data_IF_395083562739
#
_entry.id   IF_395083562739
#
_cell.length_a   1.000
_cell.length_b   1.000
_cell.length_c   1.000
_cell.angle_alpha   90.00
_cell.angle_beta   90.00
_cell.angle_gamma   90.00
#
_symmetry.space_group_name_H-M   'P 1'
#
loop_
_entity.id
_entity.type
_entity.pdbx_description
1 polymer ?
#
# COMPACT_ATOMS: atom_id res chain seq x y z
N UNK A 1 -0.09 -9.14 -9.92
CA UNK A 1 -0.22 -9.65 -8.94
C UNK A 1 -1.66 -8.89 -8.32
N UNK A 2 -2.67 -8.87 -7.01
CA UNK A 2 -3.50 -8.57 -6.69
C UNK A 2 -3.47 -8.79 -5.24
N UNK A 3 -3.89 -8.09 -4.70
CA UNK A 3 -3.50 -8.25 -3.54
C UNK A 3 -5.01 -8.30 -2.84
N UNK A 4 -6.09 -9.39 -2.59
CA UNK A 4 -7.77 -9.38 -2.70
C UNK A 4 -7.93 -8.84 -1.44
N UNK A 5 -7.15 -9.05 -0.19
CA UNK A 5 -7.27 -9.32 1.33
C UNK A 5 -7.04 -7.31 1.80
N UNK A 6 -6.46 -6.69 0.95
CA UNK A 6 -5.54 -5.17 1.45
C UNK A 6 -6.27 -4.37 0.85
N UNK A 7 -7.09 -3.44 1.24
CA UNK A 7 -7.89 -2.15 0.89
C UNK A 7 -7.03 -0.84 1.22
N UNK A 8 -6.97 -0.35 0.13
CA UNK A 8 -6.23 0.81 0.44
C UNK A 8 -6.78 1.95 1.36
N UNK A 9 -5.98 3.10 2.30
CA UNK A 9 -6.48 3.54 3.26
C UNK A 9 -7.19 5.01 2.69
N UNK A 10 -6.53 5.10 1.44
CA UNK A 10 -7.07 7.00 0.76
C UNK A 10 -7.77 6.83 -0.29
N UNK A 11 -8.21 5.85 -1.20
CA UNK A 11 -9.18 5.40 -2.08
C UNK A 11 -9.84 4.19 -1.65
N UNK A 12 -9.92 3.67 -0.51
CA UNK A 12 -10.74 2.56 -0.16
C UNK A 12 -10.63 1.42 -1.42
N UNK A 13 -9.86 1.44 -2.47
CA UNK A 13 -10.09 0.39 -3.30
C UNK A 13 -9.73 -1.01 -2.62
N UNK A 14 -10.58 -1.57 -2.62
CA UNK A 14 -10.13 -3.08 -2.02
C UNK A 14 -9.98 -4.23 -3.31
N UNK A 15 -8.78 -4.39 -2.60
CA UNK A 15 -7.62 -5.33 -3.42
C UNK A 15 -6.90 -4.83 -4.55
N UNK A 16 -5.91 -4.44 -3.54
CA UNK A 16 -4.65 -3.24 -4.24
C UNK A 16 -4.33 -4.22 -5.59
N UNK A 17 -4.34 -3.62 -6.45
CA UNK A 17 -3.69 -4.38 -7.85
C UNK A 17 -2.42 -3.68 -8.22
N UNK A 18 -1.33 -4.74 -8.74
CA UNK A 18 0.02 -4.28 -8.80
C UNK A 18 1.02 -4.28 -7.14
N UNK A 19 1.60 -3.04 -6.88
CA UNK A 19 1.95 -2.82 -5.81
C UNK A 19 1.79 -2.41 -5.01
N UNK A 20 1.56 -3.03 -3.46
CA UNK A 20 0.93 -2.75 -2.22
C UNK A 20 2.42 -1.82 -1.66
N UNK A 21 1.72 -0.62 -0.94
CA UNK A 21 2.43 0.14 -0.46
C UNK A 21 2.42 0.11 1.09
N UNK A 22 2.67 -0.58 2.22
CA UNK A 22 2.74 -0.33 3.36
C UNK A 22 3.49 0.64 3.90
N UNK A 23 3.05 1.29 4.96
CA UNK A 23 3.42 2.33 5.48
C UNK A 23 3.94 1.73 6.79
N UNK A 24 5.15 2.12 7.00
CA UNK A 24 6.00 1.16 8.26
C UNK A 24 5.87 1.99 9.69
N UNK A 25 5.90 3.26 9.73
CA UNK A 25 5.36 4.23 10.93
C UNK A 25 3.96 3.90 10.82
N UNK A 26 3.26 3.51 10.96
CA UNK A 26 1.74 3.64 10.90
C UNK A 26 1.16 1.83 10.63
N UNK A 27 0.18 1.99 11.85
CA UNK A 27 -0.37 0.79 11.91
C UNK A 27 -1.51 0.14 10.45
N UNK A 28 -1.19 -0.88 10.11
CA UNK A 28 -1.65 -1.71 9.14
C UNK A 28 -2.18 -0.48 8.22
N UNK A 29 -1.35 0.42 7.38
CA UNK A 29 -1.92 1.34 6.30
C UNK A 29 -0.90 1.21 5.46
N UNK A 30 -2.16 0.89 4.53
CA UNK A 30 -1.68 0.98 2.98
C UNK A 30 -2.32 1.57 2.07
N UNK A 31 -1.30 1.64 0.85
CA UNK A 31 -1.51 2.68 0.04
C UNK A 31 -1.55 1.37 -1.23
N UNK A 32 -2.54 2.17 -2.88
CA UNK A 32 -2.04 1.52 -3.67
C UNK A 32 -1.51 2.75 -4.78
N UNK A 33 -0.34 2.23 -5.81
CA UNK A 33 0.24 2.75 -6.04
C UNK A 33 -0.36 4.06 -7.17
N UNK A 34 -1.62 4.69 -7.09
CA UNK A 34 -2.17 5.88 -7.55
C UNK A 34 -2.24 6.53 -6.87
N UNK A 35 -2.15 6.12 -4.95
CA UNK A 35 -2.14 7.20 -3.76
C UNK A 35 -0.94 7.48 -3.39
N UNK A 36 0.05 6.37 -3.18
CA UNK A 36 1.17 6.96 -3.22
C UNK A 36 2.19 7.49 -3.89
N UNK A 37 1.92 7.60 -5.26
CA UNK A 37 2.29 8.49 -6.27
C UNK A 37 2.11 9.76 -6.33
N UNK A 38 0.57 9.92 -5.80
CA UNK A 38 -0.24 11.70 -5.62
C UNK A 38 0.46 11.66 -3.76
N UNK A 39 0.99 11.53 -2.98
CA UNK A 39 1.53 12.03 -2.17
C UNK A 39 0.07 11.73 -1.12
N UNK A 40 -0.50 11.09 -1.25
CA UNK A 40 -1.70 11.28 -0.47
C UNK A 40 -1.07 10.50 1.48
N UNK A 41 -0.13 10.67 1.97
CA UNK A 41 0.01 9.91 2.74
C UNK A 41 1.30 10.94 3.33
N UNK A 42 1.51 11.23 4.50
CA UNK A 42 2.91 11.82 4.98
C UNK A 42 4.05 11.08 4.47
N UNK A 43 4.93 12.39 3.48
CA UNK A 43 6.38 11.93 2.54
C UNK A 43 7.17 11.27 3.33
N UNK A 44 7.26 11.84 4.45
CA UNK A 44 8.16 11.29 5.36
C UNK A 44 8.12 9.86 6.10
N UNK A 45 6.87 9.12 5.94
CA UNK A 45 6.67 8.14 5.96
C UNK A 45 7.31 6.82 5.32
N UNK A 46 8.31 5.73 5.87
CA UNK A 46 9.06 5.35 5.14
C UNK A 46 8.01 4.11 4.67
N UNK A 47 7.75 3.94 3.26
CA UNK A 47 7.15 2.08 2.87
C UNK A 47 8.07 1.32 2.39
N UNK A 48 7.57 0.26 2.54
CA UNK A 48 7.60 -1.11 1.96
C UNK A 48 6.88 -1.63 1.04
N UNK A 49 7.68 -1.48 -0.20
CA UNK A 49 7.08 -1.85 -1.49
C UNK A 49 6.81 -3.90 -1.55
N UNK A 50 5.31 -4.22 -1.55
CA UNK A 50 5.21 -5.23 -1.85
C UNK A 50 4.55 -5.21 -3.03
N UNK A 51 5.64 -6.85 -4.01
CA UNK A 51 4.65 -6.74 -5.26
C UNK A 51 4.15 -8.48 -5.17
N UNK A 52 4.24 -8.95 -4.16
CA UNK A 52 3.80 -10.33 -4.43
C UNK A 52 3.40 -11.07 -2.86
N UNK A 53 2.89 -11.63 -2.19
CA UNK A 53 2.39 -12.25 -1.24
C UNK A 53 3.68 -12.91 -0.73
N UNK A 54 4.50 -13.65 -1.78
CA UNK A 54 5.69 -13.86 -1.43
C UNK A 54 6.85 -12.75 -0.53
N UNK A 55 6.19 -11.55 -1.08
CA UNK A 55 7.28 -10.34 -0.39
C UNK A 55 7.09 -9.94 1.10
N UNK A 56 6.15 -10.53 1.56
CA UNK A 56 5.47 -9.96 3.16
C UNK A 56 6.14 -10.79 3.98
N UNK A 57 7.36 -11.30 3.79
CA UNK A 57 8.34 -11.88 4.86
C UNK A 57 9.70 -10.95 5.16
#
# INVERSE_FOLDING_TARGET
VRHESVTCNECEENGIRGIRWKCLNCDDYNLCSSCYHKDKHIIEHVFKRIKSSSDEG
#
